data_IF_700724148542
#
_entry.id   IF_700724148542
#
_cell.length_a   1.000
_cell.length_b   1.000
_cell.length_c   1.000
_cell.angle_alpha   90.00
_cell.angle_beta   90.00
_cell.angle_gamma   90.00
#
_symmetry.space_group_name_H-M   'P 1'
#
loop_
_entity.id
_entity.type
_entity.pdbx_description
1 polymer ?
#
# COMPACT_ATOMS: atom_id res chain seq x y z
N UNK A 1 22.30 -6.95 17.88
CA UNK A 1 21.16 -6.63 18.40
C UNK A 1 20.56 -5.51 17.72
N UNK A 2 20.49 -4.40 18.75
CA UNK A 2 20.91 -3.23 18.34
C UNK A 2 21.37 -2.31 17.56
N UNK A 3 22.59 -2.65 16.55
CA UNK A 3 22.78 -2.10 15.25
C UNK A 3 22.06 -2.28 14.60
N UNK A 4 22.19 -3.28 14.18
CA UNK A 4 21.07 -3.96 12.89
C UNK A 4 19.11 -3.47 13.15
N UNK A 5 18.74 -3.81 14.48
CA UNK A 5 17.25 -3.26 15.06
C UNK A 5 17.65 -1.44 13.93
N UNK A 6 18.34 -0.47 14.46
CA UNK A 6 18.61 0.78 14.35
C UNK A 6 18.67 1.06 12.35
N UNK A 7 19.55 0.05 12.04
CA UNK A 7 19.66 0.19 10.40
C UNK A 7 18.43 -0.46 10.05
N UNK A 8 17.88 -0.72 10.12
CA UNK A 8 16.26 -1.31 10.00
C UNK A 8 15.28 -0.34 10.07
N UNK A 9 15.04 0.16 11.04
CA UNK A 9 14.58 1.34 11.16
C UNK A 9 14.65 2.81 10.39
N UNK A 10 16.56 2.47 10.64
CA UNK A 10 16.53 3.91 9.34
C UNK A 10 16.21 3.75 7.90
N UNK A 11 16.33 2.53 7.71
CA UNK A 11 15.99 2.22 6.47
C UNK A 11 14.76 1.84 5.82
N UNK A 12 13.84 2.00 6.98
CA UNK A 12 12.21 2.13 6.77
C UNK A 12 11.60 3.54 6.54
N UNK A 13 12.62 4.20 7.56
CA UNK A 13 12.61 5.65 7.50
C UNK A 13 12.42 6.57 5.90
N UNK A 14 14.12 5.96 5.59
CA UNK A 14 14.40 6.31 4.42
C UNK A 14 13.66 6.04 2.86
N UNK A 15 13.21 5.20 2.98
CA UNK A 15 12.01 3.97 2.49
C UNK A 15 10.69 5.52 1.86
N UNK A 16 10.16 5.17 3.35
CA UNK A 16 8.74 6.31 3.88
C UNK A 16 8.52 7.83 2.91
N UNK A 17 9.96 8.05 3.05
CA UNK A 17 10.43 9.63 2.41
C UNK A 17 11.08 9.68 0.94
N UNK A 18 11.60 8.73 0.46
CA UNK A 18 12.10 8.38 -0.97
C UNK A 18 11.22 8.19 -1.70
N UNK A 19 10.06 6.97 -1.22
CA UNK A 19 9.27 6.13 -2.45
C UNK A 19 8.48 7.28 -2.91
N UNK A 20 8.48 8.46 -2.19
CA UNK A 20 7.15 9.28 -2.79
C UNK A 20 7.66 10.48 -4.01
N UNK A 21 8.91 10.39 -3.42
CA UNK A 21 9.42 11.46 -4.49
C UNK A 21 10.08 10.66 -5.80
N UNK A 22 10.56 9.44 -5.71
CA UNK A 22 11.14 8.69 -6.48
C UNK A 22 10.16 8.32 -7.53
N UNK A 23 8.70 7.81 -6.88
CA UNK A 23 7.12 7.70 -7.86
C UNK A 23 6.93 8.98 -8.62
N UNK A 24 7.66 10.23 -8.15
CA UNK A 24 7.30 11.56 -9.40
C UNK A 24 8.22 11.05 -10.74
N UNK A 25 8.97 10.50 -10.69
CA UNK A 25 9.90 10.57 -11.39
C UNK A 25 9.99 9.10 -12.66
N UNK A 26 8.88 8.39 -12.04
CA UNK A 26 9.08 7.16 -13.15
C UNK A 26 7.11 7.18 -13.58
N UNK A 27 7.58 6.51 -15.11
CA UNK A 27 6.13 6.28 -15.56
C UNK A 27 5.28 5.73 -14.78
N UNK A 28 4.06 6.21 -14.77
CA UNK A 28 2.69 5.73 -13.95
C UNK A 28 2.50 4.35 -13.36
N UNK A 29 2.45 3.16 -14.45
CA UNK A 29 2.24 2.37 -14.40
C UNK A 29 3.55 1.47 -13.89
N UNK A 30 5.41 2.09 -13.85
CA UNK A 30 6.11 1.65 -13.41
C UNK A 30 6.32 1.74 -11.57
N UNK A 31 5.78 3.51 -11.47
CA UNK A 31 5.74 3.90 -10.27
C UNK A 31 4.61 2.41 -9.59
N UNK A 32 3.71 2.54 -10.12
CA UNK A 32 2.30 1.64 -9.21
C UNK A 32 3.23 0.32 -9.14
N UNK A 33 3.97 -0.75 -9.90
CA UNK A 33 4.36 -2.23 -9.77
C UNK A 33 5.72 -2.05 -8.92
N UNK A 34 6.62 -1.26 -8.76
CA UNK A 34 7.49 -1.28 -7.62
C UNK A 34 6.89 -0.55 -6.53
N UNK A 35 6.11 0.58 -6.24
CA UNK A 35 6.08 1.18 -5.26
C UNK A 35 5.28 0.11 -4.40
N UNK A 36 4.20 0.04 -4.88
CA UNK A 36 3.23 -1.28 -4.19
C UNK A 36 3.63 -2.95 -3.68
N UNK A 37 4.60 -3.52 -4.37
CA UNK A 37 5.58 -4.48 -3.37
C UNK A 37 6.69 -4.00 -2.64
N UNK A 38 7.33 -2.77 -2.85
CA UNK A 38 8.10 -2.13 -1.97
C UNK A 38 7.36 -1.77 -0.72
N UNK A 39 6.51 -1.49 -1.00
CA UNK A 39 5.41 -0.63 0.69
C UNK A 39 5.11 -1.85 1.16
N UNK A 40 4.39 -3.20 0.73
CA UNK A 40 4.22 -4.28 1.55
C UNK A 40 5.51 -4.98 2.05
N UNK A 41 6.73 -4.91 1.36
CA UNK A 41 8.05 -5.62 2.18
C UNK A 41 8.22 -4.63 3.38
N UNK A 42 8.38 -3.25 3.34
CA UNK A 42 8.39 -2.61 3.94
C UNK A 42 7.48 -2.20 5.40
N UNK A 43 6.41 -2.78 5.13
CA UNK A 43 5.26 -3.23 6.10
C UNK A 43 5.90 -4.46 6.55
N UNK A 44 6.31 -5.20 6.04
CA UNK A 44 6.10 -7.20 6.77
C UNK A 44 7.61 -6.76 7.40
N UNK A 45 8.69 -5.84 7.19
CA UNK A 45 9.83 -5.72 7.95
C UNK A 45 9.54 -4.80 9.37
N UNK A 46 8.58 -3.83 8.92
CA UNK A 46 8.16 -3.35 10.70
C UNK A 46 7.34 -3.93 11.61
N UNK A 47 6.25 -5.29 11.01
CA UNK A 47 5.77 -6.18 11.75
C UNK A 47 6.81 -7.43 11.93
N UNK A 48 7.96 -7.49 11.72
CA UNK A 48 8.83 -8.40 12.14
C UNK A 48 9.87 -7.57 12.88
N UNK A 49 10.42 -6.44 12.63
CA UNK A 49 11.49 -5.91 13.60
C UNK A 49 10.47 -5.61 15.02
N UNK A 50 9.35 -5.14 14.87
CA UNK A 50 8.22 -5.47 16.31
C UNK A 50 8.34 -6.40 16.96
N UNK A 51 8.04 -7.72 16.28
CA UNK A 51 7.88 -8.75 16.34
C UNK A 51 8.97 -9.14 16.98
N UNK A 52 10.26 -9.29 16.46
CA UNK A 52 11.66 -9.41 17.52
C UNK A 52 11.97 -8.96 18.43
N UNK A 53 11.77 -7.60 18.48
CA UNK A 53 11.69 -6.93 20.03
C UNK A 53 10.88 -7.04 20.88
N UNK A 54 9.31 -7.42 20.79
CA UNK A 54 8.55 -8.52 21.40
C UNK A 54 8.97 -9.75 21.82
N UNK A 55 9.47 -10.24 20.84
CA UNK A 55 10.04 -11.65 21.59
C UNK A 55 11.27 -11.78 22.59
N UNK A 56 12.22 -10.87 22.81
CA UNK A 56 13.35 -10.58 23.81
C UNK A 56 12.10 -10.95 24.72
N UNK A 57 11.69 -10.09 25.19
CA UNK A 57 10.48 -9.70 26.37
C UNK A 57 9.55 -11.03 26.93
N UNK A 58 8.70 -11.31 26.05
CA UNK A 58 7.94 -12.61 25.86
C UNK A 58 8.31 -14.15 26.16
N UNK A 59 9.93 -14.32 25.24
CA UNK A 59 10.50 -15.27 25.45
C UNK A 59 11.16 -15.07 27.68
N UNK A 60 11.20 -14.10 28.21
CA UNK A 60 11.61 -14.10 29.78
C UNK A 60 10.09 -14.75 30.26
N UNK A 61 8.87 -14.42 29.82
CA UNK A 61 7.98 -15.12 30.64
C UNK A 61 8.41 -16.64 31.07
N UNK A 62 7.44 -17.23 32.01
CA UNK A 62 7.65 -18.47 32.10
C UNK A 62 6.97 -19.20 31.25
N UNK A 63 5.85 -18.84 31.40
CA UNK A 63 4.42 -19.29 30.92
C UNK A 63 4.81 -20.00 29.17
N UNK A 64 5.63 -18.88 28.65
CA UNK A 64 5.80 -19.17 26.89
C UNK A 64 7.46 -19.87 26.83
N UNK A 65 8.50 -19.55 28.00
CA UNK A 65 9.57 -20.41 27.87
C UNK A 65 9.34 -21.86 28.30
N UNK A 66 8.37 -22.19 29.00
CA UNK A 66 8.06 -23.50 28.91
C UNK A 66 7.57 -24.16 27.59
N UNK A 67 7.40 -23.55 26.81
CA UNK A 67 7.10 -24.08 25.20
C UNK A 67 8.66 -23.77 24.24
N UNK A 68 9.34 -23.62 24.83
CA UNK A 68 11.31 -23.83 24.18
C UNK A 68 11.86 -24.43 24.75
N UNK A 69 13.04 -24.74 24.25
CA UNK A 69 14.35 -25.28 24.83
C UNK A 69 15.41 -24.08 25.45
N UNK A 70 14.84 -22.83 25.73
CA UNK A 70 16.04 -21.62 26.56
C UNK A 70 15.66 -21.85 28.03
N UNK A 71 16.40 -21.17 28.56
CA UNK A 71 16.22 -20.43 30.09
C UNK A 71 16.05 -19.29 29.95
N UNK A 72 15.39 -18.60 30.91
CA UNK A 72 14.45 -17.37 30.81
C UNK A 72 15.50 -16.42 31.34
N UNK A 73 16.34 -16.81 32.73
CA UNK A 73 17.74 -16.29 32.92
C UNK A 73 18.61 -16.63 32.37
N UNK A 74 19.04 -17.01 31.31
CA UNK A 74 20.22 -16.61 30.26
C UNK A 74 19.64 -15.83 29.22
N UNK A 75 18.54 -15.87 28.62
CA UNK A 75 17.47 -15.25 27.48
C UNK A 75 17.69 -13.80 28.41
N UNK A 76 17.64 -13.54 29.70
CA UNK A 76 17.33 -11.92 30.28
C UNK A 76 18.85 -11.59 30.77
N UNK A 77 19.87 -12.40 30.90
CA UNK A 77 21.12 -11.81 30.92
C UNK A 77 21.99 -11.69 29.34
N UNK A 78 21.37 -12.06 28.41
CA UNK A 78 22.19 -11.48 27.14
C UNK A 78 21.01 -10.93 26.45
N UNK A 79 20.02 -10.52 26.41
CA UNK A 79 19.06 -9.47 26.14
C UNK A 79 19.81 -8.23 25.88
N UNK A 80 20.06 -7.56 24.74
CA UNK A 80 20.53 -6.21 24.49
C UNK A 80 19.56 -4.79 24.74
N UNK A 81 18.12 -5.57 24.82
CA UNK A 81 16.91 -4.64 24.08
C UNK A 81 16.62 -4.40 25.83
N UNK A 82 16.19 -2.70 26.02
CA UNK A 82 15.75 -2.77 27.50
C UNK A 82 14.01 -3.10 27.39
N UNK A 83 13.15 -3.55 28.39
CA UNK A 83 11.57 -4.11 28.61
C UNK A 83 11.38 -3.47 28.10
N UNK A 84 11.36 -1.43 28.32
CA UNK A 84 10.12 -0.48 27.97
C UNK A 84 10.13 -0.54 26.23
N UNK A 85 11.69 -0.55 25.69
CA UNK A 85 11.05 -1.03 24.43
C UNK A 85 10.50 -2.16 23.84
N UNK A 86 10.81 -3.23 23.99
CA UNK A 86 10.31 -4.47 23.77
C UNK A 86 8.53 -4.65 24.03
N UNK A 87 8.06 -4.18 25.89
CA UNK A 87 6.52 -3.77 25.65
C UNK A 87 6.37 -3.07 24.91
N UNK A 88 6.33 -1.67 24.85
CA UNK A 88 6.59 -0.59 23.77
C UNK A 88 6.18 -1.44 22.30
N UNK A 89 7.08 -2.18 21.64
CA UNK A 89 7.20 -3.05 20.56
C UNK A 89 5.12 -4.24 20.49
N UNK A 90 5.50 -4.51 21.61
CA UNK A 90 4.64 -5.54 22.06
C UNK A 90 3.00 -4.66 21.85
N UNK A 91 3.10 -3.69 22.32
CA UNK A 91 1.92 -2.81 22.39
C UNK A 91 1.71 -2.73 20.86
N UNK A 92 2.56 -2.01 19.90
CA UNK A 92 2.35 -1.25 18.69
C UNK A 92 2.27 -2.46 17.60
N UNK A 93 2.66 -3.62 17.85
CA UNK A 93 2.43 -4.86 17.46
C UNK A 93 0.60 -5.29 17.41
N UNK A 94 0.61 -5.08 18.81
CA UNK A 94 -0.86 -5.62 19.14
C UNK A 94 -2.11 -4.36 18.17
N UNK A 95 -1.37 -3.14 18.26
CA UNK A 95 -2.52 -2.10 18.11
C UNK A 95 -2.77 -2.19 16.37
N UNK A 96 -1.58 -1.87 16.08
CA UNK A 96 -1.45 -2.32 14.67
C UNK A 96 -1.96 -3.72 13.65
N UNK A 97 -2.06 -4.67 14.72
CA UNK A 97 -2.76 -6.07 14.24
C UNK A 97 -4.26 -5.86 14.03
N UNK A 98 -5.06 -5.45 15.33
CA UNK A 98 -6.15 -5.20 15.47
C UNK A 98 -6.52 -4.37 14.56
N UNK A 99 -5.90 -2.70 14.66
CA UNK A 99 -6.36 -2.03 13.22
C UNK A 99 -6.21 -2.42 12.23
N UNK A 100 -5.08 -3.35 11.57
CA UNK A 100 -5.19 -4.03 10.26
C UNK A 100 -6.22 -4.61 10.10
N UNK A 101 -6.85 -5.57 11.41
CA UNK A 101 -7.54 -6.47 10.95
C UNK A 101 -9.27 -5.77 10.90
N UNK A 102 -9.57 -4.70 11.53
CA UNK A 102 -10.68 -3.95 11.23
C UNK A 102 -10.89 -3.38 10.38
N UNK A 103 -9.49 -2.65 9.88
CA UNK A 103 -9.67 -1.98 8.74
C UNK A 103 -10.09 -3.36 7.32
N UNK A 104 -9.51 -4.27 7.56
CA UNK A 104 -9.44 -4.97 6.47
C UNK A 104 -10.75 -6.17 6.14
N UNK A 105 -11.63 -6.18 7.42
CA UNK A 105 -12.84 -6.57 7.68
C UNK A 105 -13.48 -5.95 7.20
N UNK A 106 -13.81 -4.62 7.37
CA UNK A 106 -14.63 -3.31 6.68
C UNK A 106 -14.38 -3.35 4.73
N UNK A 107 -13.00 -3.51 4.69
CA UNK A 107 -12.83 -3.40 3.46
C UNK A 107 -12.98 -4.18 2.65
N UNK A 108 -13.33 -5.55 3.19
CA UNK A 108 -13.46 -6.78 2.63
C UNK A 108 -15.44 -6.75 2.64
N UNK A 109 -15.90 -6.46 3.67
CA UNK A 109 -17.47 -6.02 3.78
C UNK A 109 -17.94 -5.48 2.20
N UNK A 110 -16.76 -3.96 2.37
CA UNK A 110 -17.20 -2.84 0.95
C UNK A 110 -17.56 -3.31 -0.33
N UNK A 111 -16.04 -4.31 -0.49
CA UNK A 111 -16.12 -4.68 -1.44
C UNK A 111 -17.16 -6.00 -1.80
N UNK A 112 -17.81 -6.37 -0.70
CA UNK A 112 -18.40 -7.65 -1.18
C UNK A 112 -19.78 -7.35 -1.04
N UNK A 113 -20.28 -6.05 -0.82
CA UNK A 113 -21.22 -4.90 -0.97
C UNK A 113 -21.35 -4.73 -2.39
N UNK A 114 -20.45 -3.97 -2.53
CA UNK A 114 -20.34 -3.22 -3.96
C UNK A 114 -20.50 -5.08 -4.89
N UNK A 115 -19.46 -5.58 -5.19
CA UNK A 115 -19.91 -7.50 -5.73
C UNK A 115 -21.76 -7.43 -5.72
N UNK A 116 -22.11 -7.86 -5.11
CA UNK A 116 -23.37 -8.44 -4.10
C UNK A 116 -24.79 -7.60 -4.91
N UNK A 117 -24.56 -6.22 -4.93
CA UNK A 117 -25.41 -4.88 -5.97
C UNK A 117 -25.00 -4.86 -7.65
N UNK A 118 -24.37 -5.12 -8.40
CA UNK A 118 -23.68 -5.25 -9.62
C UNK A 118 -23.53 -6.48 -9.90
N UNK A 119 -23.04 -7.77 -9.51
CA UNK A 119 -22.48 -8.60 -10.14
C UNK A 119 -23.62 -9.53 -11.22
N UNK A 120 -25.18 -9.44 -10.64
CA UNK A 120 -26.45 -9.74 -11.10
C UNK A 120 -27.00 -8.65 -12.23
N UNK A 121 -26.15 -7.70 -12.61
CA UNK A 121 -27.08 -6.87 -13.25
C UNK A 121 -26.63 -6.77 -15.19
N UNK A 122 -25.33 -7.62 -15.12
CA UNK A 122 -24.92 -7.71 -16.38
C UNK A 122 -23.62 -8.74 -16.54
N UNK A 123 -23.63 -9.17 -17.91
CA UNK A 123 -22.25 -10.02 -18.18
C UNK A 123 -20.78 -9.67 -17.83
N UNK A 124 -20.23 -9.99 -17.46
CA UNK A 124 -18.79 -9.61 -17.81
C UNK A 124 -18.25 -8.65 -18.31
N UNK A 125 -17.57 -7.56 -18.17
CA UNK A 125 -16.99 -6.57 -19.04
C UNK A 125 -18.17 -5.82 -20.01
N UNK A 126 -19.29 -5.74 -19.16
CA UNK A 126 -20.69 -4.81 -19.84
C UNK A 126 -20.28 -3.40 -19.32
N UNK A 127 -20.73 -2.23 -19.84
CA UNK A 127 -21.02 -0.97 -19.59
C UNK A 127 -22.60 -1.04 -18.76
N UNK A 128 -22.41 -0.83 -17.61
CA UNK A 128 -23.73 -0.32 -17.12
C UNK A 128 -24.48 1.06 -16.63
N UNK A 129 -25.36 1.61 -17.23
CA UNK A 129 -25.94 2.84 -17.15
C UNK A 129 -27.35 2.90 -16.14
N UNK A 130 -26.90 3.04 -14.70
CA UNK A 130 -27.54 3.11 -13.23
C UNK A 130 -28.64 4.88 -13.51
N UNK A 131 -29.62 4.31 -13.32
CA UNK A 131 -30.59 6.12 -12.84
C UNK A 131 -30.32 6.21 -11.52
N UNK A 132 -29.60 7.04 -12.19
CA UNK A 132 -29.24 8.16 -10.69
C UNK A 132 -28.93 9.53 -11.18
N UNK A 133 -29.34 10.17 -10.12
CA UNK A 133 -28.49 11.91 -10.39
C UNK A 133 -27.46 11.77 -10.13
N UNK A 134 -26.57 11.34 -9.09
CA UNK A 134 -25.15 11.54 -9.54
C UNK A 134 -24.37 11.95 -10.50
N UNK A 135 -23.51 12.50 -10.55
CA UNK A 135 -22.75 12.31 -11.54
C UNK A 135 -21.38 11.79 -10.62
N UNK A 136 -21.28 10.07 -11.81
CA UNK A 136 -20.25 9.08 -11.21
C UNK A 136 -20.26 7.98 -12.54
N UNK A 137 -18.97 7.83 -11.93
CA UNK A 137 -18.45 6.65 -12.73
C UNK A 137 -17.14 5.55 -12.05
N UNK A 138 -17.89 4.65 -12.18
CA UNK A 138 -16.84 3.43 -11.61
C UNK A 138 -16.43 2.12 -12.45
N UNK A 139 -15.34 1.65 -12.02
CA UNK A 139 -15.47 -0.16 -12.32
C UNK A 139 -15.50 -0.85 -11.13
N UNK A 140 -16.07 -1.80 -11.12
CA UNK A 140 -16.35 -3.00 -10.52
C UNK A 140 -15.07 -3.81 -9.94
N UNK A 141 -14.52 -4.25 -9.09
CA UNK A 141 -13.76 -4.87 -8.97
C UNK A 141 -13.58 -6.46 -9.94
N UNK A 142 -12.44 -6.96 -10.09
CA UNK A 142 -12.44 -8.22 -10.84
C UNK A 142 -12.88 -9.46 -9.77
N UNK A 143 -12.82 -10.52 -9.94
CA UNK A 143 -13.26 -10.94 -11.43
C UNK A 143 -14.73 -10.61 -12.22
N UNK A 144 -15.91 -9.72 -11.58
CA UNK A 144 -17.00 -9.39 -12.55
C UNK A 144 -16.65 -8.58 -13.46
N UNK A 145 -15.59 -7.34 -13.12
CA UNK A 145 -15.29 -6.23 -13.78
C UNK A 145 -16.38 -5.67 -14.77
N UNK A 146 -17.04 -4.70 -14.44
CA UNK A 146 -18.10 -4.09 -14.79
C UNK A 146 -17.66 -2.94 -14.69
N UNK A 147 -18.08 -1.83 -15.91
CA UNK A 147 -18.13 -0.21 -15.59
C UNK A 147 -19.12 0.07 -15.67
N UNK A 148 -19.51 0.64 -14.68
CA UNK A 148 -21.11 1.72 -14.04
C UNK A 148 -20.58 3.45 -14.24
N UNK A 149 -21.80 3.37 -14.91
CA UNK A 149 -22.12 5.35 -15.13
C UNK A 149 -23.27 5.57 -14.97
N UNK A 150 -23.33 6.47 -14.09
CA UNK A 150 -24.79 7.43 -13.74
C UNK A 150 -25.42 8.03 -15.18
N UNK A 151 -26.83 7.74 -14.89
CA UNK A 151 -27.46 8.77 -16.11
C UNK A 151 -26.85 9.98 -16.15
N UNK A 152 -26.96 10.16 -15.20
CA UNK A 152 -26.65 11.80 -15.16
C UNK A 152 -25.15 12.39 -15.90
N UNK A 153 -24.27 11.52 -15.65
CA UNK A 153 -23.28 11.63 -15.95
C UNK A 153 -23.17 11.63 -17.79
N UNK A 154 -23.90 10.13 -18.12
CA UNK A 154 -24.03 9.50 -19.58
C UNK A 154 -24.80 10.93 -20.20
N UNK A 155 -26.00 11.77 -19.64
CA UNK A 155 -26.36 12.56 -20.46
C UNK A 155 -25.65 13.66 -20.80
N UNK A 156 -24.34 13.75 -19.66
CA UNK A 156 -24.09 15.45 -19.51
C UNK A 156 -22.83 14.98 -20.74
N UNK A 157 -22.47 14.14 -21.12
CA UNK A 157 -21.07 13.69 -21.89
C UNK A 157 -21.60 13.66 -23.44
N UNK A 158 -20.94 13.77 -24.19
CA UNK A 158 -20.73 14.16 -25.76
C UNK A 158 -20.55 12.83 -25.77
N UNK A 159 -20.59 12.13 -27.05
CA UNK A 159 -20.27 10.51 -27.62
C UNK A 159 -18.74 10.30 -27.39
N UNK A 160 -17.95 11.16 -27.74
CA UNK A 160 -16.32 11.09 -27.80
C UNK A 160 -15.94 11.00 -26.31
N UNK A 161 -16.69 12.59 -25.41
CA UNK A 161 -16.68 12.22 -23.78
C UNK A 161 -16.67 11.02 -23.35
N UNK A 162 -17.61 10.15 -23.87
CA UNK A 162 -18.25 9.23 -22.78
C UNK A 162 -17.16 7.85 -23.54
N UNK A 163 -16.84 7.62 -24.62
CA UNK A 163 -15.61 6.98 -25.24
C UNK A 163 -14.32 7.57 -24.04
N UNK A 164 -13.41 8.38 -23.21
CA UNK A 164 -12.74 8.33 -22.85
C UNK A 164 -13.05 8.29 -21.63
N UNK A 165 -14.29 8.41 -20.72
CA UNK A 165 -14.74 7.70 -19.39
C UNK A 165 -14.69 6.10 -19.21
N UNK A 166 -15.36 5.42 -20.24
CA UNK A 166 -15.05 4.27 -20.56
C UNK A 166 -13.80 3.45 -20.74
N UNK A 167 -12.85 4.26 -21.34
CA UNK A 167 -11.60 3.55 -21.60
C UNK A 167 -11.12 3.76 -20.26
N UNK A 168 -11.30 4.90 -19.30
CA UNK A 168 -10.28 5.46 -18.33
C UNK A 168 -10.79 4.41 -17.19
N UNK A 169 -12.05 4.05 -16.97
CA UNK A 169 -12.55 2.90 -16.38
C UNK A 169 -12.29 1.21 -16.84
N UNK A 170 -12.31 1.16 -17.86
CA UNK A 170 -11.85 0.19 -18.66
C UNK A 170 -9.87 -0.31 -17.92
N UNK A 171 -9.15 0.51 -17.61
CA UNK A 171 -8.14 0.66 -17.94
C UNK A 171 -7.97 0.32 -16.07
N UNK A 172 -9.12 0.37 -14.87
CA UNK A 172 -9.29 0.22 -13.72
C UNK A 172 -9.18 -1.70 -13.83
N UNK A 173 -10.49 -2.12 -14.52
CA UNK A 173 -10.58 -3.35 -14.72
C UNK A 173 -9.09 -3.60 -15.25
N UNK A 174 -8.73 -3.90 -16.31
CA UNK A 174 -7.67 -4.45 -17.37
C UNK A 174 -6.27 -4.95 -16.15
N UNK A 175 -5.88 -3.91 -15.47
CA UNK A 175 -4.72 -3.47 -14.78
C UNK A 175 -4.38 -3.83 -13.50
N UNK A 176 -6.48 -3.89 -13.01
CA UNK A 176 -6.43 -4.66 -11.13
C UNK A 176 -6.38 -3.42 -10.08
N UNK A 177 -6.21 -1.88 -10.99
CA UNK A 177 -5.92 -1.06 -9.86
C UNK A 177 -6.48 -1.10 -8.71
N UNK A 178 -7.56 -1.39 -8.34
CA UNK A 178 -7.93 -1.55 -6.92
C UNK A 178 -7.15 -2.75 -6.11
N UNK A 179 -6.72 -3.54 -6.48
CA UNK A 179 -5.69 -4.72 -5.51
C UNK A 179 -4.28 -3.67 -5.21
N UNK A 180 -3.74 -3.04 -6.32
CA UNK A 180 -2.84 -1.97 -6.23
C UNK A 180 -3.02 -0.84 -4.87
N UNK A 181 -3.92 -0.51 -5.36
CA UNK A 181 -4.54 0.32 -4.11
C UNK A 181 -4.24 -0.02 -3.00
N UNK A 182 -5.78 -1.03 -2.64
CA UNK A 182 -5.90 -2.05 -1.76
C UNK A 182 -4.63 -2.39 -1.02
N UNK A 183 -3.71 -3.02 -1.63
CA UNK A 183 -2.01 -3.26 -1.49
C UNK A 183 -1.38 -2.56 -0.42
N UNK A 184 -1.45 -1.34 -1.15
CA UNK A 184 -0.54 -0.13 -0.54
C UNK A 184 -1.26 0.60 0.76
N UNK A 185 -2.83 0.66 0.60
CA UNK A 185 -3.63 1.16 1.64
C UNK A 185 -3.61 0.10 3.06
N UNK A 186 -3.34 -1.11 2.91
CA UNK A 186 -3.03 -2.17 3.84
C UNK A 186 -1.67 -2.27 4.33
N UNK A 187 -0.72 -1.99 3.48
CA UNK A 187 1.01 -1.19 3.81
C UNK A 187 1.01 -0.36 5.19
N UNK A 188 0.00 0.48 4.46
CA UNK A 188 0.51 2.10 4.95
C UNK A 188 -0.79 2.02 6.42
N UNK A 189 -2.01 1.23 6.50
CA UNK A 189 -2.54 0.57 7.50
C UNK A 189 -1.72 0.12 8.84
N UNK A 190 -0.55 -0.93 8.04
CA UNK A 190 0.46 -1.79 9.27
C UNK A 190 1.81 -0.94 9.38
N UNK A 191 2.10 0.41 8.72
CA UNK A 191 3.09 1.28 9.03
C UNK A 191 2.55 2.82 8.46
N UNK A 192 1.96 3.56 9.15
CA UNK A 192 1.44 5.11 8.68
C UNK A 192 2.54 5.79 8.19
N UNK A 193 3.52 5.55 8.29
CA UNK A 193 4.70 6.50 7.73
C UNK A 193 4.57 6.39 6.17
N UNK A 194 4.35 5.36 5.47
CA UNK A 194 3.83 4.94 3.76
C UNK A 194 2.90 5.29 3.49
N UNK A 195 1.59 6.58 4.56
CA UNK A 195 0.55 6.54 4.02
C UNK A 195 1.19 8.33 2.73
N UNK A 196 2.25 9.03 2.97
CA UNK A 196 2.67 9.75 1.78
C UNK A 196 2.91 8.64 0.52
N UNK A 197 3.62 7.40 0.39
CA UNK A 197 3.70 6.61 -0.66
C UNK A 197 2.41 6.53 -1.46
N UNK A 198 1.23 5.54 -0.49
CA UNK A 198 0.36 5.28 -0.45
C UNK A 198 -0.53 6.11 -1.40
N UNK A 199 -0.80 7.77 -0.74
CA UNK A 199 -0.84 8.66 -1.59
C UNK A 199 -0.33 8.58 -3.49
N UNK A 200 0.86 8.59 -3.42
CA UNK A 200 1.60 8.40 -4.90
C UNK A 200 1.51 7.43 -5.75
N UNK A 201 1.06 6.24 -4.77
CA UNK A 201 0.87 5.05 -5.84
C UNK A 201 -0.96 5.45 -6.14
N UNK A 202 -1.52 6.27 -5.20
CA UNK A 202 -2.96 6.45 -5.84
C UNK A 202 -2.96 7.15 -6.99
N UNK A 203 -1.78 8.34 -7.25
CA UNK A 203 -1.97 9.12 -8.44
C UNK A 203 -1.79 8.45 -9.09
N UNK A 204 -0.37 7.80 -9.15
CA UNK A 204 0.11 7.09 -10.31
C UNK A 204 -0.87 6.22 -10.70
N UNK A 205 -1.60 5.30 -10.17
CA UNK A 205 -2.76 4.58 -10.99
C UNK A 205 -3.74 5.54 -11.47
N UNK A 206 -4.34 6.43 -11.21
CA UNK A 206 -5.24 7.26 -11.67
C UNK A 206 -4.63 8.35 -12.95
N UNK A 207 -3.31 8.69 -13.09
CA UNK A 207 -2.33 9.20 -14.19
C UNK A 207 -1.90 7.74 -15.14
N UNK A 208 -2.25 6.74 -14.76
CA UNK A 208 -1.48 4.99 -15.62
C UNK A 208 -3.03 4.71 -16.75
N UNK A 209 -4.21 5.06 -15.89
CA UNK A 209 -5.78 5.21 -16.29
C UNK A 209 -6.07 6.25 -16.94
N UNK A 210 -5.66 7.64 -17.10
CA UNK A 210 -5.73 8.24 -18.36
C UNK A 210 -4.45 8.77 -19.59
N UNK A 211 -3.36 7.76 -18.97
CA UNK A 211 -2.49 7.68 -20.04
C UNK A 211 -2.77 6.78 -21.19
N UNK A 212 -3.82 5.42 -20.79
CA UNK A 212 -4.88 4.43 -21.27
C UNK A 212 -5.34 4.65 -22.31
N UNK A 213 -6.55 5.91 -21.52
CA UNK A 213 -7.67 6.31 -22.24
C UNK A 213 -6.97 7.29 -23.65
N UNK A 214 -5.63 8.03 -22.92
CA UNK A 214 -4.99 8.68 -23.98
C UNK A 214 -4.75 7.48 -25.69
N UNK A 215 -3.86 6.51 -25.39
CA UNK A 215 -3.76 5.49 -26.46
C UNK A 215 -4.84 5.41 -26.49
N UNK A 216 -5.79 4.75 -26.09
CA UNK A 216 -7.05 4.03 -26.46
C UNK A 216 -8.17 5.22 -27.73
N UNK A 217 -7.85 6.28 -27.10
CA UNK A 217 -8.74 7.73 -27.91
C UNK A 217 -8.08 8.07 -28.77
N UNK A 218 -6.51 8.37 -28.80
CA UNK A 218 -5.74 8.74 -29.69
C UNK A 218 -5.71 10.51 -29.63
N UNK A 219 -6.28 10.83 -28.48
CA UNK A 219 -6.47 12.10 -28.55
C UNK A 219 -6.12 12.87 -27.02
N UNK A 220 -4.59 12.91 -26.44
CA UNK A 220 -4.81 13.36 -25.41
C UNK A 220 -5.54 14.98 -25.29
N UNK A 221 -5.34 15.52 -26.02
CA UNK A 221 -6.10 16.75 -25.39
C UNK A 221 -8.17 16.82 -25.15
N UNK A 222 -8.26 15.83 -25.66
CA UNK A 222 -9.70 15.23 -25.38
C UNK A 222 -9.90 14.48 -24.32
N UNK A 223 -8.86 13.84 -24.27
CA UNK A 223 -8.94 13.22 -22.57
C UNK A 223 -8.78 13.97 -21.52
N UNK A 224 -7.78 14.68 -21.46
CA UNK A 224 -7.52 16.72 -20.46
C UNK A 224 -8.59 17.07 -20.45
N UNK A 225 -9.13 17.73 -21.54
CA UNK A 225 -10.97 18.28 -21.35
C UNK A 225 -11.75 17.58 -20.46
N UNK A 226 -12.30 16.05 -20.64
CA UNK A 226 -12.73 15.29 -20.04
C UNK A 226 -12.02 15.06 -18.81
N UNK A 227 -11.73 14.65 -18.52
CA UNK A 227 -11.03 14.78 -17.35
C UNK A 227 -11.89 15.97 -16.16
N UNK A 228 -11.25 17.37 -16.65
CA UNK A 228 -11.04 18.69 -16.48
C UNK A 228 -13.04 18.72 -16.34
N UNK A 229 -13.70 18.63 -16.83
CA UNK A 229 -15.20 18.57 -17.04
C UNK A 229 -15.73 17.84 -16.25
N UNK A 230 -15.77 16.42 -16.29
CA UNK A 230 -16.23 15.53 -15.48
C UNK A 230 -15.94 15.68 -13.66
N UNK A 231 -14.80 16.56 -13.73
CA UNK A 231 -14.60 16.91 -12.37
C UNK A 231 -15.35 18.00 -12.01
N UNK A 232 -15.80 19.42 -12.67
CA UNK A 232 -16.44 20.20 -12.84
C UNK A 232 -17.91 19.95 -12.48
N UNK A 233 -18.55 19.05 -13.01
CA UNK A 233 -19.99 18.52 -12.89
C UNK A 233 -20.27 17.65 -11.90
N UNK A 234 -19.44 17.12 -11.10
CA UNK A 234 -19.12 16.29 -9.79
C UNK A 234 -19.04 17.45 -9.08
N UNK A 235 -18.27 18.41 -9.22
CA UNK A 235 -18.47 19.32 -8.33
C UNK A 235 -19.57 20.59 -8.09
N UNK A 236 -20.28 20.74 -9.08
CA UNK A 236 -21.29 21.67 -9.34
C UNK A 236 -22.56 20.73 -8.37
N UNK A 237 -22.47 19.21 -8.35
CA UNK A 237 -23.50 18.64 -8.01
C UNK A 237 -23.40 18.24 -6.61
N UNK A 238 -22.03 18.45 -6.06
CA UNK A 238 -21.67 17.76 -4.44
C UNK A 238 -21.82 19.48 -3.79
N UNK A 239 -21.81 20.54 -4.28
CA UNK A 239 -22.05 22.14 -3.60
C UNK A 239 -23.08 21.76 -2.61
N UNK A 240 -23.14 21.15 -1.78
CA UNK A 240 -24.07 21.69 -0.20
C UNK A 240 -23.29 22.54 0.41
N UNK A 241 -23.59 23.17 1.26
CA UNK A 241 -22.51 23.76 2.12
C UNK A 241 -21.60 23.04 2.88
N UNK A 242 -21.41 22.12 2.82
CA UNK A 242 -20.51 21.74 4.30
C UNK A 242 -19.30 20.62 3.66
N UNK A 243 -18.45 20.53 2.31
CA UNK A 243 -17.38 19.64 1.28
C UNK A 243 -16.54 20.47 0.85
N UNK A 244 -16.53 21.74 0.49
CA UNK A 244 -15.99 22.73 -0.32
C UNK A 244 -14.35 22.37 -0.15
N UNK A 245 -13.45 21.41 0.56
CA UNK A 245 -12.04 21.05 0.63
C UNK A 245 -11.79 19.94 -0.53
N UNK A 246 -12.47 18.83 -0.59
CA UNK A 246 -12.27 17.51 -1.38
C UNK A 246 -11.67 18.41 -2.86
N UNK A 247 -12.68 19.29 -3.63
CA UNK A 247 -12.14 19.89 -4.77
C UNK A 247 -11.84 20.50 -5.33
N UNK A 248 -11.05 21.51 -4.31
CA UNK A 248 -9.88 22.59 -4.67
C UNK A 248 -8.70 22.14 -4.73
N UNK A 249 -8.20 20.70 -4.13
CA UNK A 249 -6.90 20.43 -3.96
C UNK A 249 -6.39 19.33 -4.55
N UNK A 250 -7.85 18.74 -5.16
CA UNK A 250 -7.79 17.60 -5.93
C UNK A 250 -6.36 17.32 -7.39
N UNK A 251 -6.18 15.91 -7.46
CA UNK A 251 -4.98 15.66 -8.30
C UNK A 251 -5.88 16.05 -9.95
N UNK A 252 -6.31 16.51 -9.82
CA UNK A 252 -7.18 16.75 -11.47
C UNK A 252 -6.36 17.91 -12.29
N UNK A 253 -6.14 18.90 -11.55
CA UNK A 253 -5.48 19.87 -12.23
C UNK A 253 -3.41 19.27 -12.98
N UNK A 254 -3.38 18.03 -11.71
CA UNK A 254 -2.12 17.78 -11.96
C UNK A 254 -2.00 16.84 -13.10
N UNK A 255 -3.37 16.11 -12.76
CA UNK A 255 -3.41 15.17 -14.37
C UNK A 255 -3.85 15.84 -15.50
N UNK A 256 -4.55 16.96 -15.70
CA UNK A 256 -4.76 17.17 -16.13
C UNK A 256 -3.33 18.14 -17.52
N UNK A 257 -2.95 18.66 -16.56
CA UNK A 257 -1.04 19.38 -16.99
C UNK A 257 -0.28 18.08 -17.77
N UNK A 258 -0.29 17.02 -16.83
CA UNK A 258 0.44 15.95 -17.32
C UNK A 258 0.01 15.23 -18.24
N UNK A 259 -1.16 15.17 -19.09
CA UNK A 259 -1.81 14.59 -20.36
C UNK A 259 -1.61 16.33 -21.80
N UNK A 260 -1.19 17.08 -21.39
CA UNK A 260 -0.35 18.31 -21.97
C UNK A 260 0.62 18.16 -21.83
N UNK A 261 1.57 17.48 -21.16
CA UNK A 261 3.11 17.51 -21.33
C UNK A 261 3.04 16.40 -21.92
N UNK A 262 4.36 16.38 -22.57
CA UNK A 262 5.04 15.09 -23.07
C UNK A 262 5.15 14.26 -22.45
N UNK A 263 4.98 12.78 -22.61
CA UNK A 263 5.51 11.91 -21.66
C UNK A 263 6.58 11.47 -21.01
N UNK A 264 6.40 11.39 -19.50
CA UNK A 264 7.68 11.36 -18.40
C UNK A 264 8.76 10.63 -19.11
N UNK A 265 9.82 11.23 -19.12
CA UNK A 265 11.17 10.21 -19.57
C UNK A 265 11.12 9.39 -18.61
N UNK A 266 12.05 8.20 -18.92
CA UNK A 266 12.32 7.75 -18.17
C UNK A 266 13.88 8.16 -17.01
N UNK A 267 13.70 7.84 -16.03
CA UNK A 267 14.29 8.26 -15.28
C UNK A 267 15.67 6.73 -14.26
N UNK A 268 16.54 6.27 -14.95
CA UNK A 268 16.97 5.26 -14.58
C UNK A 268 17.43 5.34 -12.92
N UNK A 269 18.02 6.30 -12.41
CA UNK A 269 18.58 6.91 -11.31
C UNK A 269 17.66 6.82 -10.22
N UNK A 270 16.39 7.28 -10.49
CA UNK A 270 15.05 6.74 -9.51
C UNK A 270 14.62 5.00 -9.04
N UNK A 271 15.10 4.58 -10.12
CA UNK A 271 14.96 3.37 -9.72
C UNK A 271 16.14 2.37 -9.31
N UNK A 272 17.36 2.89 -9.77
CA UNK A 272 18.66 2.65 -8.87
C UNK A 272 18.45 3.00 -7.56
N UNK A 273 18.22 3.94 -6.76
CA UNK A 273 18.01 4.75 -5.89
C UNK A 273 16.82 3.75 -4.95
N UNK A 274 15.56 3.32 -5.56
CA UNK A 274 14.37 2.47 -5.01
C UNK A 274 15.33 1.31 -4.60
N UNK A 275 15.88 0.16 -5.57
CA UNK A 275 16.36 -0.46 -5.52
C UNK A 275 17.24 -0.79 -4.24
N UNK A 276 18.16 0.37 -4.07
CA UNK A 276 19.41 0.53 -2.96
C UNK A 276 18.23 0.21 -1.91
N UNK A 277 17.26 1.26 -1.45
CA UNK A 277 16.75 1.34 -0.28
C UNK A 277 16.55 0.02 0.24
N UNK A 278 15.74 -0.44 -1.03
CA UNK A 278 14.85 -2.05 -0.96
C UNK A 278 15.74 -3.30 -0.35
N UNK A 279 17.27 -3.02 -1.22
CA UNK A 279 17.84 -4.03 -0.49
C UNK A 279 18.93 -4.00 0.61
N UNK A 280 18.78 -2.48 1.26
CA UNK A 280 19.56 -2.00 2.43
C UNK A 280 18.19 -2.68 3.14
N UNK A 281 16.91 -2.29 3.13
CA UNK A 281 15.86 -2.84 3.98
C UNK A 281 16.05 -4.30 4.27
N UNK A 282 16.00 -5.03 3.29
CA UNK A 282 16.40 -6.82 3.53
C UNK A 282 17.60 -6.99 3.96
N UNK A 283 18.51 -6.45 3.88
CA UNK A 283 19.65 -6.94 4.20
C UNK A 283 19.35 -6.51 6.06
N UNK A 284 19.44 -5.40 6.64
CA UNK A 284 18.85 -4.88 7.73
C UNK A 284 17.87 -5.67 8.23
N UNK A 285 17.11 -6.08 8.00
CA UNK A 285 15.50 -7.36 8.47
C UNK A 285 16.29 -8.86 8.91
N UNK A 286 17.40 -9.15 7.47
CA UNK A 286 18.06 -10.59 7.65
C UNK A 286 19.25 -10.01 9.16
N UNK A 287 19.55 -9.00 9.08
CA UNK A 287 20.43 -8.85 10.32
C UNK A 287 19.28 -8.85 11.69
N UNK A 288 18.55 -8.29 11.80
CA UNK A 288 17.66 -8.52 12.91
C UNK A 288 17.33 -10.10 13.14
N UNK A 289 16.80 -11.06 11.88
CA UNK A 289 16.56 -12.01 11.97
C UNK A 289 17.93 -13.09 12.82
N UNK A 290 19.15 -12.72 11.95
CA UNK A 290 20.43 -13.68 12.81
C UNK A 290 20.42 -13.13 14.00
N UNK A 291 20.33 -11.76 14.40
CA UNK A 291 20.99 -11.97 15.49
C UNK A 291 19.83 -12.15 16.68
N UNK A 292 18.23 -12.25 16.53
CA UNK A 292 17.62 -12.71 17.19
C UNK A 292 17.76 -14.66 17.07
N UNK A 293 17.79 -15.17 16.45
CA UNK A 293 18.47 -16.24 16.02
C UNK A 293 19.22 -16.60 17.45
N UNK A 294 20.71 -16.10 16.98
CA UNK A 294 21.60 -15.93 18.22
C UNK A 294 21.29 -16.01 19.54
N UNK A 295 20.35 -15.38 20.04
CA UNK A 295 20.32 -14.52 21.33
C UNK A 295 19.66 -16.04 21.51
N UNK A 296 18.41 -16.65 21.12
CA UNK A 296 17.51 -17.84 21.44
C UNK A 296 18.74 -19.04 21.62
N UNK A 297 19.63 -19.21 20.99
CA UNK A 297 20.61 -20.63 20.50
C UNK A 297 21.71 -19.84 21.68
N UNK A 298 22.19 -19.30 22.24
CA UNK A 298 22.92 -19.07 23.30
C UNK A 298 22.13 -19.02 24.42
N UNK A 299 20.92 -18.92 24.70
CA UNK A 299 19.70 -19.24 25.71
C UNK A 299 19.62 -20.55 25.86
N UNK A 300 19.99 -21.24 24.79
CA UNK A 300 18.93 -23.01 25.05
C UNK A 300 20.04 -23.55 25.77
N UNK A 301 19.53 -24.41 26.49
CA UNK A 301 19.91 -25.46 27.75
C UNK A 301 20.41 -26.52 26.64
N UNK A 302 19.89 -27.14 26.18
CA UNK A 302 20.66 -27.87 25.30
C UNK A 302 22.10 -28.14 24.70
N UNK A 303 22.65 -27.05 24.44
CA UNK A 303 24.01 -26.50 24.17
C UNK A 303 25.03 -26.87 25.07
N UNK A 304 24.36 -25.89 26.03
CA UNK A 304 25.23 -26.35 27.52
C UNK A 304 25.37 -27.54 27.95
N UNK A 305 24.45 -28.64 28.01
CA UNK A 305 25.06 -29.52 28.28
C UNK A 305 26.13 -30.52 27.22
N UNK A 306 25.85 -30.22 26.53
CA UNK A 306 27.12 -30.76 25.49
C UNK A 306 28.37 -30.57 26.04
N UNK A 307 28.47 -29.37 25.97
CA UNK A 307 30.03 -28.65 26.32
C UNK A 307 30.81 -29.21 27.74
N UNK A 308 29.63 -29.74 28.43
CA UNK A 308 30.19 -30.19 30.17
C UNK A 308 30.49 -31.52 30.07
N UNK A 309 30.05 -32.89 29.32
CA UNK A 309 30.33 -34.01 28.77
C UNK A 309 31.64 -34.40 27.91
N UNK A 310 32.67 -33.54 27.40
CA UNK A 310 34.00 -33.96 27.39
C UNK A 310 34.90 -33.34 28.18
N UNK A 311 35.06 -34.13 29.17
CA UNK A 311 36.22 -34.08 30.04
C UNK A 311 37.83 -34.36 29.34
N UNK A 312 38.69 -33.84 29.07
CA UNK A 312 39.47 -34.04 28.38
C UNK A 312 40.32 -35.54 29.65
#
# INVERSE_FOLDING_TARGET
MTSAVFGAILAIVAFAIAAPLAGRHLSPALATRLLVPASVATAASTVFVLGALAATWLGQLPAIAAFGPWSTTRLDAADPVPDPVAVLSLVLLTVTTVWTVTWGARRVHALLAVYRDYHHLSPTGSVIVLDSATVDAFATPAPAGQVIVTAALWDALTPNERRVVLAHERSHIDHRHTWWTLAAELASTINPLLRPTTAAIRRAVERWADEDAAIRVTDRTLVARTIARTALLQHDRRSGPHLSQAATGGDVPQRVRALLEPPPRRRPFALVALCVVLAVTAATTLGVERTSDHLFDQADTQIAHQHHHHPL
#
